data_IF_503362357732
#
_entry.id   IF_503362357732
#
_cell.length_a   1.000
_cell.length_b   1.000
_cell.length_c   1.000
_cell.angle_alpha   90.00
_cell.angle_beta   90.00
_cell.angle_gamma   90.00
#
_symmetry.space_group_name_H-M   'P 1'
#
loop_
_entity.id
_entity.type
_entity.pdbx_description
1 polymer ?
#
# COMPACT_ATOMS: atom_id res chain seq x y z
N UNK A 1 3.60 26.59 2.74
CA UNK A 1 4.49 25.67 2.62
C UNK A 1 4.18 24.02 1.89
N UNK A 2 4.43 24.28 0.64
CA UNK A 2 4.21 22.50 0.25
C UNK A 2 5.07 21.37 1.11
N UNK A 3 4.54 20.46 2.27
CA UNK A 3 5.48 19.39 2.17
C UNK A 3 5.41 18.78 1.13
N UNK A 4 6.31 18.28 0.69
CA UNK A 4 7.00 17.54 -0.49
C UNK A 4 7.29 16.46 -0.12
N UNK A 5 6.38 15.27 0.16
CA UNK A 5 6.63 13.82 0.34
C UNK A 5 7.58 13.14 -0.88
N UNK A 6 8.25 12.20 -0.69
CA UNK A 6 8.92 11.04 -1.34
C UNK A 6 7.61 10.23 -1.42
N UNK A 7 8.15 8.99 -2.88
CA UNK A 7 7.29 8.46 -3.71
C UNK A 7 6.72 7.49 -2.38
N UNK A 8 7.98 7.05 -1.83
CA UNK A 8 7.93 5.62 -0.95
C UNK A 8 7.45 6.05 0.45
N UNK A 9 7.25 7.47 0.53
CA UNK A 9 6.62 7.38 2.03
C UNK A 9 4.58 7.42 1.32
N UNK A 10 4.51 8.58 0.41
CA UNK A 10 3.10 8.61 -0.42
C UNK A 10 2.31 6.93 -0.37
N UNK A 11 3.60 5.90 -1.06
CA UNK A 11 2.87 4.41 -1.34
C UNK A 11 2.33 3.90 0.26
N UNK A 12 3.83 3.89 1.22
CA UNK A 12 3.42 3.33 2.42
C UNK A 12 2.27 4.25 3.27
N UNK A 13 1.89 5.53 3.14
CA UNK A 13 0.79 5.95 3.65
C UNK A 13 -0.83 5.18 2.99
N UNK A 14 -0.29 4.72 1.92
CA UNK A 14 -1.47 4.25 0.89
C UNK A 14 -1.87 2.98 1.89
N UNK A 15 -1.16 2.30 1.66
CA UNK A 15 -1.06 0.58 1.80
C UNK A 15 -1.52 0.58 3.41
N UNK A 16 -0.49 1.24 4.38
CA UNK A 16 -0.88 0.84 5.55
C UNK A 16 -2.64 1.80 5.51
N UNK A 17 -3.00 2.64 5.28
CA UNK A 17 -4.32 3.35 5.42
C UNK A 17 -5.26 2.49 5.09
N UNK A 18 -5.11 1.47 3.90
CA UNK A 18 -6.48 0.45 3.41
C UNK A 18 -6.22 -1.10 4.47
N UNK A 19 -5.08 -1.05 4.64
CA UNK A 19 -5.18 -2.29 6.06
C UNK A 19 -5.80 -1.72 7.56
N UNK A 20 -5.57 -0.42 7.53
CA UNK A 20 -6.00 0.05 9.13
C UNK A 20 -8.14 -0.21 8.70
N UNK A 21 -8.53 -0.19 10.06
CA UNK A 21 -10.11 -0.28 10.37
C UNK A 21 -10.24 1.29 10.54
N UNK A 22 -9.53 1.97 10.45
CA UNK A 22 -10.28 3.48 11.21
C UNK A 22 -8.80 4.53 10.39
N UNK A 23 -9.46 4.74 8.71
CA UNK A 23 -8.37 5.50 8.33
C UNK A 23 -8.61 6.88 8.75
N UNK A 24 -9.68 7.38 9.47
CA UNK A 24 -9.92 8.93 9.73
C UNK A 24 -8.69 9.28 11.07
N UNK A 25 -8.39 8.11 11.84
CA UNK A 25 -7.49 8.23 13.12
C UNK A 25 -6.20 8.25 12.55
N UNK A 26 -5.90 6.82 11.56
CA UNK A 26 -4.77 6.75 10.65
C UNK A 26 -4.20 8.40 10.44
N UNK A 27 -4.73 8.49 9.50
CA UNK A 27 -4.90 10.23 9.11
C UNK A 27 -4.06 11.52 9.79
N UNK A 28 -4.79 11.25 10.64
CA UNK A 28 -5.03 12.52 12.46
C UNK A 28 -3.56 12.38 12.98
N UNK A 29 -2.72 10.68 12.66
CA UNK A 29 -1.94 10.06 13.45
C UNK A 29 -0.28 10.66 12.65
N UNK A 30 -0.60 10.56 11.57
CA UNK A 30 0.02 10.61 10.49
C UNK A 30 0.38 11.82 9.83
N UNK A 31 -0.60 12.92 10.19
CA UNK A 31 -0.78 14.27 10.05
C UNK A 31 -1.04 14.61 8.84
N UNK A 32 -1.63 13.76 8.04
CA UNK A 32 -2.04 13.89 6.58
C UNK A 32 -3.14 13.99 6.32
N UNK A 33 -3.49 15.05 5.43
CA UNK A 33 -5.08 15.62 5.01
C UNK A 33 -5.79 14.68 4.27
N UNK A 34 -6.75 14.18 4.34
CA UNK A 34 -7.90 13.41 3.79
C UNK A 34 -7.97 13.60 2.03
N UNK A 35 -7.76 15.12 1.93
CA UNK A 35 -7.93 14.97 0.45
C UNK A 35 -6.64 14.68 -0.62
N UNK A 36 -5.58 15.01 0.56
CA UNK A 36 -4.38 14.52 -0.53
C UNK A 36 -4.03 12.92 -0.32
N UNK A 37 -4.63 12.31 0.80
CA UNK A 37 -4.53 11.05 0.85
C UNK A 37 -5.41 10.59 -0.55
N UNK A 38 -6.30 10.85 -0.83
CA UNK A 38 -7.61 10.48 -1.83
C UNK A 38 -6.67 10.51 -3.28
N UNK A 39 -6.14 11.75 -2.93
CA UNK A 39 -5.30 11.97 -4.25
C UNK A 39 -4.49 11.28 -4.81
N UNK A 40 -3.35 10.87 -3.51
CA UNK A 40 -2.09 9.81 -3.81
C UNK A 40 -3.26 8.06 -4.03
N UNK A 41 -4.88 7.93 -3.61
CA UNK A 41 -4.61 6.71 -3.58
C UNK A 41 -5.43 6.46 -4.92
N UNK A 42 -5.86 7.54 -5.23
CA UNK A 42 -6.22 7.52 -7.02
C UNK A 42 -5.48 7.55 -8.10
N UNK A 43 -4.43 8.41 -7.61
CA UNK A 43 -3.17 8.00 -8.32
C UNK A 43 -2.48 6.98 -8.54
N UNK A 44 -2.29 6.54 -7.52
CA UNK A 44 -1.86 5.02 -7.61
C UNK A 44 -2.52 3.62 -7.52
N UNK A 45 -3.73 3.53 -7.57
CA UNK A 45 -5.01 2.97 -8.34
C UNK A 45 -4.90 2.81 -9.82
N UNK A 46 -5.02 3.85 -10.67
CA UNK A 46 -4.83 4.13 -11.91
C UNK A 46 -3.54 3.52 -12.22
N UNK A 47 -2.50 3.47 -11.92
CA UNK A 47 -0.79 2.58 -12.28
C UNK A 47 -0.74 1.99 -11.67
N UNK A 48 -1.53 0.78 -11.34
CA UNK A 48 -1.26 -0.41 -10.62
C UNK A 48 -0.13 -0.72 -9.48
N UNK A 49 0.12 0.09 -9.03
CA UNK A 49 1.39 0.28 -7.91
C UNK A 49 1.16 -0.41 -6.91
N UNK A 50 -0.68 0.14 -6.17
CA UNK A 50 -1.43 -0.51 -5.32
C UNK A 50 -2.11 -1.82 -5.62
N UNK A 51 -2.11 -2.88 -5.34
CA UNK A 51 -3.07 -3.70 -5.37
C UNK A 51 -4.84 -3.00 -5.11
N UNK A 52 -5.34 -3.25 -6.52
CA UNK A 52 -6.44 -2.73 -6.73
C UNK A 52 -7.41 -3.54 -5.86
N UNK A 53 -8.03 -3.31 -4.75
CA UNK A 53 -8.87 -3.69 -3.82
C UNK A 53 -9.93 -3.54 -4.63
N UNK A 54 -10.92 -4.62 -5.21
CA UNK A 54 -11.74 -4.43 -6.05
C UNK A 54 -13.06 -4.19 -5.44
N UNK A 55 -13.62 -3.23 -5.85
CA UNK A 55 -14.95 -2.75 -5.53
C UNK A 55 -16.18 -4.18 -4.92
N UNK A 56 -15.66 -4.80 -6.17
CA UNK A 56 -16.63 -6.33 -6.27
C UNK A 56 -17.00 -6.89 -4.49
N UNK A 57 -18.12 -7.31 -4.53
CA UNK A 57 -18.47 -7.57 -3.29
C UNK A 57 -17.68 -9.52 -3.28
N UNK A 58 -16.96 -9.82 -1.69
CA UNK A 58 -16.16 -10.94 -1.55
C UNK A 58 -16.90 -12.10 -2.04
N UNK A 59 -17.61 -12.33 -3.36
CA UNK A 59 -18.06 -13.73 -3.72
C UNK A 59 -17.70 -13.42 -5.32
N UNK A 60 -17.00 -12.80 -5.31
CA UNK A 60 -16.02 -13.44 -6.86
C UNK A 60 -15.13 -13.99 -6.77
N UNK A 61 -14.71 -15.26 -7.10
CA UNK A 61 -13.51 -15.96 -7.27
C UNK A 61 -12.16 -15.01 -7.31
N UNK A 62 -11.44 -14.47 -6.37
CA UNK A 62 -10.27 -13.83 -6.56
C UNK A 62 -9.24 -14.16 -7.30
N UNK A 63 -9.67 -14.80 -8.11
CA UNK A 63 -8.50 -15.08 -9.39
C UNK A 63 -7.19 -14.27 -9.17
N UNK A 64 -6.39 -13.47 -7.90
CA UNK A 64 -5.12 -13.08 -7.68
C UNK A 64 -4.29 -14.11 -6.48
N UNK A 65 -3.68 -14.85 -7.38
CA UNK A 65 -3.20 -16.01 -6.08
C UNK A 65 -1.69 -15.02 -6.16
N UNK A 66 -1.53 -14.45 -4.80
CA UNK A 66 -0.41 -13.49 -4.69
C UNK A 66 0.46 -14.51 -4.11
N UNK A 67 0.56 -15.42 -3.61
CA UNK A 67 1.20 -16.34 -3.37
C UNK A 67 2.71 -16.56 -3.98
N UNK A 68 2.59 -16.73 -5.51
CA UNK A 68 4.00 -16.34 -6.04
C UNK A 68 4.59 -15.02 -5.87
N UNK A 69 4.33 -13.40 -5.65
CA UNK A 69 4.72 -12.75 -5.62
C UNK A 69 4.44 -12.20 -3.87
N UNK A 70 4.35 -13.10 -3.18
CA UNK A 70 4.60 -13.12 -1.91
C UNK A 70 5.97 -13.87 -1.19
N UNK A 71 5.73 -14.90 -2.53
CA UNK A 71 7.19 -15.75 -1.98
C UNK A 71 8.31 -15.25 -2.70
N UNK A 72 8.12 -14.30 -3.76
CA UNK A 72 9.67 -13.52 -4.45
C UNK A 72 10.02 -12.58 -3.11
N UNK A 73 8.96 -11.63 -2.51
CA UNK A 73 9.50 -10.48 -1.70
C UNK A 73 10.05 -11.43 -0.55
N UNK A 74 9.66 -12.93 0.36
CA UNK A 74 10.28 -13.66 0.99
C UNK A 74 11.64 -13.90 0.61
N UNK A 75 11.78 -14.40 -0.27
CA UNK A 75 13.18 -14.95 -1.28
C UNK A 75 14.10 -13.72 -1.06
N UNK A 76 13.69 -12.44 -1.76
CA UNK A 76 14.79 -11.28 -1.65
C UNK A 76 14.93 -10.29 -0.62
N UNK A 77 14.32 -10.44 0.64
CA UNK A 77 14.71 -10.76 1.87
C UNK A 77 15.41 -11.57 2.61
N UNK A 78 15.19 -12.57 2.45
CA UNK A 78 16.47 -13.75 3.02
C UNK A 78 17.75 -13.65 2.10
N UNK A 79 17.39 -13.31 0.55
CA UNK A 79 19.04 -13.18 0.46
C UNK A 79 19.74 -12.05 0.39
N UNK A 80 18.93 -10.89 0.60
CA UNK A 80 19.48 -9.43 1.45
C UNK A 80 19.83 -9.84 2.57
N UNK A 81 19.17 -10.53 3.41
CA UNK A 81 19.95 -10.42 5.41
C UNK A 81 20.93 -12.07 5.45
N UNK A 82 20.92 -12.14 4.50
CA UNK A 82 21.66 -14.17 4.97
C UNK A 82 22.61 -14.18 5.00
N UNK A 83 23.67 -13.03 4.42
CA UNK A 83 24.97 -12.56 4.18
C UNK A 83 26.16 -11.63 5.20
N UNK A 84 25.55 -11.73 6.31
CA UNK A 84 25.53 -10.99 7.83
C UNK A 84 25.53 -12.21 8.82
N UNK A 85 26.47 -12.81 8.92
CA UNK A 85 26.83 -13.81 10.25
C UNK A 85 28.13 -14.49 9.92
#
# INVERSE_FOLDING_TARGET
MKKDYSTEFKLFIVDEALKTKNIKRFLKMERINKSTFYTWLKKYKDTGTVANFSTKPKTSPNIFNNQKAINLIIKLYTEKYRGKH
#
